data_IF_438243405601
#
_entry.id   IF_438243405601
#
_cell.length_a   1.000
_cell.length_b   1.000
_cell.length_c   1.000
_cell.angle_alpha   90.00
_cell.angle_beta   90.00
_cell.angle_gamma   90.00
#
_symmetry.space_group_name_H-M   'P 1'
#
loop_
_entity.id
_entity.type
_entity.pdbx_description
1 polymer ?
#
# COMPACT_ATOMS: atom_id res chain seq x y z
N UNK A 1 -11.11 -2.69 -4.73
CA UNK A 1 -10.72 -1.39 -5.34
C UNK A 1 -9.46 -1.17 -5.44
N UNK A 2 -9.09 -0.93 -6.86
CA UNK A 2 -7.90 -0.83 -7.38
C UNK A 2 -7.49 0.79 -7.21
N UNK A 3 -6.71 1.35 -6.76
CA UNK A 3 -5.98 3.20 -6.95
C UNK A 3 -4.79 3.16 -8.08
N UNK A 4 -4.67 3.85 -9.16
CA UNK A 4 -3.20 4.29 -9.67
C UNK A 4 -2.91 4.85 -9.36
N UNK A 5 -1.55 5.30 -8.87
CA UNK A 5 -0.99 6.60 -8.39
C UNK A 5 0.19 6.89 -9.18
N UNK A 6 0.49 8.07 -9.16
CA UNK A 6 1.96 8.71 -10.19
C UNK A 6 2.91 8.61 -9.28
N UNK A 7 4.12 9.19 -9.23
CA UNK A 7 4.96 9.45 -8.83
C UNK A 7 5.38 8.72 -7.30
N UNK A 8 6.12 8.07 -6.90
CA UNK A 8 6.33 7.14 -5.15
C UNK A 8 7.67 8.93 -4.71
N UNK A 9 6.15 9.71 -4.35
CA UNK A 9 6.77 10.74 -3.37
C UNK A 9 5.73 10.98 -2.30
N UNK A 10 6.17 11.80 -1.18
CA UNK A 10 5.43 11.36 0.12
C UNK A 10 4.07 12.50 -0.53
N UNK A 11 3.73 13.23 -0.90
CA UNK A 11 2.67 13.57 -1.46
C UNK A 11 1.98 12.68 -1.56
N UNK A 12 2.33 11.73 -2.89
CA UNK A 12 1.39 10.54 -3.10
C UNK A 12 0.90 9.46 -1.95
N UNK A 13 1.91 9.44 -1.47
CA UNK A 13 1.80 8.43 0.18
C UNK A 13 0.55 9.04 0.55
N UNK A 14 0.77 10.37 1.14
CA UNK A 14 -0.12 11.43 1.80
C UNK A 14 -1.74 11.21 1.73
N UNK A 15 -1.69 11.27 0.04
CA UNK A 15 -3.02 11.43 -0.51
C UNK A 15 -3.33 9.68 -0.67
N UNK A 16 -3.05 8.33 -0.83
CA UNK A 16 -3.16 7.23 -0.45
C UNK A 16 -3.99 7.13 1.16
N UNK A 17 -3.09 7.14 2.24
CA UNK A 17 -3.65 7.67 3.16
C UNK A 17 -4.71 8.02 3.77
N UNK A 18 -4.89 9.43 3.19
CA UNK A 18 -6.48 10.00 3.73
C UNK A 18 -7.39 9.64 2.40
N UNK A 19 -6.81 8.29 1.50
CA UNK A 19 -8.35 7.74 0.85
C UNK A 19 -8.29 6.91 2.01
N UNK A 20 -7.30 5.75 2.50
CA UNK A 20 -7.82 4.74 3.32
C UNK A 20 -8.12 5.51 5.08
N UNK A 21 -8.33 6.51 5.09
CA UNK A 21 -8.91 7.23 6.30
C UNK A 21 -10.06 6.79 7.19
N UNK A 22 -11.01 6.46 6.03
CA UNK A 22 -12.32 6.17 5.97
C UNK A 22 -12.22 4.34 6.53
N UNK A 23 -11.49 4.13 6.79
CA UNK A 23 -11.18 2.32 6.93
C UNK A 23 -9.94 2.30 8.32
N UNK A 24 -10.64 1.26 9.15
CA UNK A 24 -9.93 0.88 9.67
C UNK A 24 -9.09 0.02 9.15
N UNK A 25 -7.65 -0.18 8.70
CA UNK A 25 -6.49 -0.35 8.10
C UNK A 25 -6.08 -1.16 9.70
N UNK A 26 -5.71 -2.33 9.39
CA UNK A 26 -5.13 -3.02 10.58
C UNK A 26 -3.62 -3.45 10.35
N UNK A 27 -3.52 -3.85 9.03
CA UNK A 27 -2.48 -4.54 8.45
C UNK A 27 -1.73 -3.91 6.88
N UNK A 28 -0.71 -3.50 6.70
CA UNK A 28 -0.47 -2.81 5.97
C UNK A 28 0.88 -4.17 5.08
N UNK A 29 0.48 -4.33 3.87
CA UNK A 29 1.66 -5.01 2.88
C UNK A 29 2.26 -4.12 2.31
N UNK A 30 3.47 -3.72 1.95
CA UNK A 30 3.98 -3.17 1.23
C UNK A 30 5.63 -3.74 0.73
N UNK A 31 5.88 -2.96 -0.30
CA UNK A 31 7.22 -3.38 -0.96
C UNK A 31 8.78 -2.94 -0.19
N UNK A 32 8.53 -2.07 0.89
CA UNK A 32 9.40 -1.52 1.51
C UNK A 32 10.04 -0.20 1.30
N UNK A 33 9.49 0.07 1.03
CA UNK A 33 9.77 1.82 1.05
C UNK A 33 9.97 2.37 1.81
N UNK A 34 11.69 2.53 2.48
CA UNK A 34 11.54 3.36 3.60
C UNK A 34 10.40 4.58 4.05
N UNK A 35 9.93 5.17 3.56
CA UNK A 35 8.86 6.09 3.76
C UNK A 35 7.47 5.54 4.17
N UNK A 36 6.75 4.29 4.20
CA UNK A 36 6.37 3.42 4.70
C UNK A 36 6.23 3.59 6.26
N UNK A 37 8.02 3.52 6.58
CA UNK A 37 8.19 2.64 8.13
C UNK A 37 7.80 4.41 8.94
N UNK A 38 7.87 5.48 8.68
CA UNK A 38 7.96 6.60 8.80
C UNK A 38 6.39 6.97 9.07
N UNK A 39 5.60 6.67 8.07
CA UNK A 39 4.47 7.41 8.22
C UNK A 39 3.47 6.21 8.31
N UNK A 40 3.97 4.75 8.91
CA UNK A 40 2.60 3.49 9.14
C UNK A 40 3.06 3.45 10.45
N UNK A 41 3.74 4.01 11.41
CA UNK A 41 3.87 3.52 12.81
C UNK A 41 2.90 3.60 13.47
N UNK A 42 2.86 2.41 14.77
CA UNK A 42 2.05 1.79 15.23
C UNK A 42 1.11 0.65 14.61
N UNK A 43 0.92 0.54 13.49
CA UNK A 43 0.09 -0.61 12.44
C UNK A 43 1.46 -2.07 12.05
N UNK A 44 0.50 -2.85 12.02
CA UNK A 44 1.32 -4.36 11.80
C UNK A 44 2.21 -4.32 10.12
N UNK A 45 3.24 -4.18 9.95
CA UNK A 45 3.48 -3.82 8.62
C UNK A 45 4.34 -4.82 8.22
N UNK A 46 4.03 -5.45 6.96
CA UNK A 46 4.17 -6.80 6.87
C UNK A 46 5.35 -6.40 5.37
N UNK A 47 6.35 -6.71 5.36
CA UNK A 47 7.57 -6.25 3.76
C UNK A 47 7.65 -7.17 3.55
N UNK A 48 6.82 -8.02 2.39
CA UNK A 48 6.89 -8.83 1.52
C UNK A 48 6.38 -8.91 0.01
N UNK A 49 7.39 -9.50 -1.19
CA UNK A 49 7.08 -9.44 -2.57
C UNK A 49 6.14 -10.54 -2.68
N UNK A 50 6.19 -11.73 -1.58
CA UNK A 50 4.94 -12.39 -2.11
C UNK A 50 3.66 -12.65 -2.31
N UNK A 51 3.38 -11.68 -1.30
CA UNK A 51 1.70 -11.12 -1.18
C UNK A 51 1.18 -10.05 -2.35
N UNK A 52 2.04 -9.55 -2.62
CA UNK A 52 1.95 -7.75 -3.82
C UNK A 52 2.17 -8.89 -4.98
N UNK A 53 3.23 -9.50 -5.15
CA UNK A 53 2.93 -10.06 -6.84
C UNK A 53 1.82 -11.50 -6.52
N UNK A 54 1.10 -11.90 -5.30
CA UNK A 54 0.26 -12.43 -5.64
C UNK A 54 -1.54 -11.99 -6.06
N UNK A 55 -1.44 -10.46 -5.61
CA UNK A 55 -2.68 -9.46 -5.88
C UNK A 55 -2.29 -9.03 -7.48
N UNK A 56 -1.15 -8.51 -7.89
CA UNK A 56 -1.14 -8.35 -9.08
C UNK A 56 -1.42 -9.51 -9.65
N UNK A 57 -0.87 -10.92 -9.55
CA UNK A 57 -1.13 -11.47 -10.65
C UNK A 57 -2.62 -11.80 -10.57
N UNK A 58 -3.38 -11.61 -9.95
CA UNK A 58 -5.03 -11.74 -9.64
C UNK A 58 -5.64 -10.94 -10.39
N UNK A 59 -5.25 -9.40 -10.28
CA UNK A 59 -5.93 -8.58 -11.02
C UNK A 59 -5.16 -8.30 -12.71
N UNK A 60 -4.39 -9.09 -13.16
CA UNK A 60 -3.97 -9.49 -14.38
C UNK A 60 -4.78 -10.18 -15.16
N UNK A 61 -5.47 -11.27 -14.39
CA UNK A 61 -6.04 -13.05 -14.68
C UNK A 61 -7.79 -11.93 -14.95
N UNK A 62 -7.94 -10.98 -14.32
CA UNK A 62 -9.26 -10.18 -14.31
C UNK A 62 -9.29 -9.34 -15.30
N UNK A 63 -9.12 -9.57 -15.98
CA UNK A 63 -8.94 -8.41 -17.85
C UNK A 63 -10.34 -9.03 -18.08
#
# INVERSE_FOLDING_TARGET
MAHVFGERTLATLERLLGLLSAFEVVVWMTDGWPLYESRLKGELHVISKRYTQRIERHNLNLR
#
